data_IF_868997471179
#
_entry.id   IF_868997471179
#
_cell.length_a   1.000
_cell.length_b   1.000
_cell.length_c   1.000
_cell.angle_alpha   90.00
_cell.angle_beta   90.00
_cell.angle_gamma   90.00
#
_symmetry.space_group_name_H-M   'P 1'
#
loop_
_entity.id
_entity.type
_entity.pdbx_description
1 polymer ?
#
# COMPACT_ATOMS: atom_id res chain seq x y z
N UNK A 1 -27.66 38.73 16.99
CA UNK A 1 -27.88 37.91 16.57
C UNK A 1 -26.49 36.58 15.40
N UNK A 2 -25.69 36.26 15.94
CA UNK A 2 -24.75 35.58 15.48
C UNK A 2 -25.47 34.01 14.44
N UNK A 3 -25.18 33.17 13.50
CA UNK A 3 -25.76 32.42 13.08
C UNK A 3 -24.27 31.73 12.09
N UNK A 4 -23.45 30.66 13.15
CA UNK A 4 -22.36 29.85 12.72
C UNK A 4 -23.07 28.34 11.75
N UNK A 5 -22.36 28.02 11.15
CA UNK A 5 -20.95 27.46 11.18
C UNK A 5 -20.84 26.64 9.69
N UNK A 6 -19.74 26.67 9.35
CA UNK A 6 -19.45 25.24 8.63
C UNK A 6 -19.91 24.48 7.90
N UNK A 7 -19.95 24.54 6.33
CA UNK A 7 -19.70 23.48 5.82
C UNK A 7 -18.56 22.36 5.51
N UNK A 8 -17.76 21.75 5.96
CA UNK A 8 -16.48 21.05 5.51
C UNK A 8 -17.04 20.30 4.22
N UNK A 9 -16.74 20.39 2.70
CA UNK A 9 -16.54 19.88 1.93
C UNK A 9 -15.21 18.43 1.76
N UNK A 10 -15.64 17.59 2.88
CA UNK A 10 -14.23 16.63 2.84
C UNK A 10 -14.42 16.13 1.34
N UNK A 11 -13.44 16.75 0.26
CA UNK A 11 -13.27 16.11 -0.54
C UNK A 11 -11.67 15.23 -0.11
N UNK A 12 -11.93 14.03 -0.35
CA UNK A 12 -11.42 13.13 -0.27
C UNK A 12 -10.71 12.80 -1.77
N UNK A 13 -10.15 13.54 -2.12
CA UNK A 13 -9.35 13.50 -3.46
C UNK A 13 -8.56 12.08 -3.41
N UNK A 14 -8.44 10.89 -3.80
CA UNK A 14 -7.75 10.35 -4.02
C UNK A 14 -6.24 10.80 -4.77
N UNK A 15 -5.37 10.61 -4.09
CA UNK A 15 -3.74 11.05 -4.31
C UNK A 15 -3.42 10.36 -5.35
N UNK A 16 -3.80 10.48 -6.47
CA UNK A 16 -2.84 9.72 -7.88
C UNK A 16 -1.45 10.07 -7.67
N UNK A 17 -0.99 8.60 -7.35
CA UNK A 17 0.46 8.59 -7.31
C UNK A 17 1.31 8.86 -8.97
N UNK A 18 0.93 9.66 -9.74
CA UNK A 18 1.09 9.85 -10.58
C UNK A 18 2.82 9.52 -10.70
N UNK A 19 2.96 8.72 -11.37
CA UNK A 19 4.99 8.74 -11.63
C UNK A 19 5.41 9.74 -12.00
N UNK A 20 5.68 10.97 -11.60
CA UNK A 20 6.72 11.72 -12.63
C UNK A 20 8.34 11.42 -13.09
N UNK A 21 8.30 11.28 -14.41
CA UNK A 21 9.46 10.93 -15.23
C UNK A 21 10.06 12.24 -15.64
N UNK A 22 11.10 11.62 -14.76
CA UNK A 22 12.31 12.89 -14.93
C UNK A 22 14.24 11.78 -15.59
N UNK A 23 13.60 11.91 -17.13
CA UNK A 23 15.03 11.39 -17.59
C UNK A 23 15.01 10.95 -18.79
N UNK A 24 15.33 11.95 -20.22
CA UNK A 24 14.93 12.06 -21.74
C UNK A 24 16.47 11.17 -22.09
N UNK A 25 16.30 9.80 -22.56
CA UNK A 25 17.34 8.95 -22.83
C UNK A 25 16.19 8.76 -24.70
N UNK A 26 17.31 8.67 -25.64
CA UNK A 26 16.86 8.46 -26.60
C UNK A 26 16.00 7.51 -27.15
N UNK A 27 14.70 7.77 -27.78
CA UNK A 27 14.11 6.66 -28.28
C UNK A 27 14.36 5.66 -29.00
N UNK A 28 14.34 4.50 -28.50
CA UNK A 28 14.31 3.13 -29.23
C UNK A 28 12.61 2.44 -29.28
N UNK A 29 11.67 3.15 -30.33
CA UNK A 29 10.37 3.11 -30.18
C UNK A 29 9.28 1.66 -29.92
N UNK A 30 10.13 0.66 -29.49
CA UNK A 30 9.44 -0.49 -29.53
C UNK A 30 9.93 -0.94 -28.11
N UNK A 31 10.51 -1.27 -26.97
CA UNK A 31 10.96 -1.31 -25.67
C UNK A 31 11.09 -0.55 -25.14
N UNK A 32 10.45 0.33 -24.07
CA UNK A 32 10.78 1.01 -23.34
C UNK A 32 11.08 0.89 -21.82
N UNK A 33 11.69 0.56 -21.20
CA UNK A 33 12.25 0.55 -20.02
C UNK A 33 12.17 1.70 -18.90
N UNK A 34 12.07 1.66 -17.83
CA UNK A 34 11.70 2.56 -16.72
C UNK A 34 12.07 2.00 -15.75
N UNK A 35 12.62 2.47 -15.00
CA UNK A 35 13.13 2.53 -13.68
C UNK A 35 12.43 3.70 -12.48
N UNK A 36 11.62 3.30 -11.74
CA UNK A 36 10.67 4.31 -10.72
C UNK A 36 10.60 3.91 -9.52
N UNK A 37 10.54 4.71 -7.91
CA UNK A 37 10.35 5.07 -7.23
C UNK A 37 8.85 5.25 -7.02
N UNK A 38 8.49 4.38 -5.49
CA UNK A 38 7.01 4.90 -5.19
C UNK A 38 7.43 4.82 -3.72
N UNK A 39 6.31 5.98 -3.46
CA UNK A 39 5.79 5.45 -1.91
C UNK A 39 4.62 5.58 -1.55
N UNK A 40 4.00 5.13 -0.70
CA UNK A 40 3.09 4.59 -0.08
C UNK A 40 3.03 4.54 1.24
N UNK A 41 2.54 3.93 1.84
CA UNK A 41 1.56 3.22 3.25
C UNK A 41 1.10 1.95 3.51
N UNK A 42 1.37 1.59 4.05
CA UNK A 42 0.94 -0.08 4.89
C UNK A 42 0.20 -0.11 6.04
N UNK A 43 -1.05 -0.97 6.09
CA UNK A 43 -1.71 -0.87 7.10
C UNK A 43 -2.32 -2.47 7.17
N UNK A 44 -1.76 -2.42 8.97
CA UNK A 44 -1.48 -3.66 9.47
C UNK A 44 -3.28 -4.54 9.52
N UNK A 45 -3.60 -5.30 8.81
CA UNK A 45 -5.40 -6.11 9.23
C UNK A 45 -5.17 -7.15 9.58
N UNK A 46 -5.32 -7.49 10.50
CA UNK A 46 -5.11 -9.21 11.01
C UNK A 46 -6.09 -9.37 12.40
N UNK A 47 -5.77 -10.35 13.45
CA UNK A 47 -6.02 -10.57 14.42
C UNK A 47 -6.08 -9.31 15.77
N UNK A 48 -5.10 -8.63 15.21
CA UNK A 48 -4.59 -7.71 16.49
C UNK A 48 -5.78 -6.34 15.82
N UNK A 49 -5.72 -5.90 14.54
CA UNK A 49 -6.44 -4.87 14.05
C UNK A 49 -7.57 -5.47 12.59
N UNK A 50 -8.61 -5.97 13.46
CA UNK A 50 -9.74 -6.74 12.34
C UNK A 50 -9.94 -5.67 11.26
N UNK A 51 -10.08 -4.57 11.22
CA UNK A 51 -10.56 -3.58 10.65
C UNK A 51 -9.53 -2.09 10.26
N UNK A 52 -9.51 -1.75 9.34
CA UNK A 52 -8.45 -0.66 8.71
C UNK A 52 -8.64 0.31 9.92
N UNK A 53 -7.80 0.62 10.26
CA UNK A 53 -7.51 1.75 11.76
C UNK A 53 -5.82 3.03 11.03
N UNK A 54 -6.86 4.10 11.11
CA UNK A 54 -5.89 5.06 10.05
C UNK A 54 -4.61 5.33 11.40
N UNK A 55 -4.65 5.26 12.12
CA UNK A 55 -3.35 5.15 13.27
C UNK A 55 -2.60 4.28 13.11
N UNK A 56 -2.53 3.13 12.36
CA UNK A 56 -1.64 1.72 12.04
C UNK A 56 -1.30 2.03 10.68
N UNK A 57 -0.95 3.46 10.14
CA UNK A 57 -0.34 3.51 8.84
C UNK A 57 1.17 3.65 8.90
N UNK A 58 1.71 3.09 7.86
CA UNK A 58 3.16 3.16 8.07
C UNK A 58 3.47 3.97 6.83
N UNK A 59 4.77 4.46 6.65
CA UNK A 59 5.39 4.43 5.76
C UNK A 59 5.67 3.27 4.63
N UNK A 60 5.95 3.75 3.44
CA UNK A 60 6.55 2.67 2.69
C UNK A 60 7.01 2.74 1.61
N UNK A 61 8.12 2.21 0.96
CA UNK A 61 8.81 2.96 -0.14
C UNK A 61 9.04 1.42 -1.36
N UNK A 62 9.14 1.70 -2.53
CA UNK A 62 8.78 0.71 -3.85
C UNK A 62 10.18 1.17 -4.85
N UNK A 63 10.92 0.34 -5.04
CA UNK A 63 11.87 0.86 -5.81
C UNK A 63 11.43 -0.41 -6.91
N UNK A 64 10.65 0.13 -8.17
CA UNK A 64 10.35 -0.93 -9.15
C UNK A 64 11.11 -0.37 -11.19
N UNK A 65 11.08 -1.80 -11.54
CA UNK A 65 11.50 -1.18 -12.63
C UNK A 65 10.30 -2.16 -14.08
N UNK A 66 9.40 -1.22 -15.17
CA UNK A 66 8.63 -1.62 -16.14
C UNK A 66 9.57 -1.39 -17.01
N UNK A 67 8.58 -2.63 -17.99
CA UNK A 67 9.39 -2.90 -19.33
C UNK A 67 8.24 -3.22 -20.18
N UNK A 68 8.34 -2.01 -21.14
CA UNK A 68 7.19 -2.13 -22.37
C UNK A 68 7.42 -3.68 -23.71
N UNK A 69 6.64 -4.70 -23.34
CA UNK A 69 6.77 -5.46 -24.14
C UNK A 69 6.22 -5.58 -25.59
N UNK A 70 4.76 -4.70 -25.70
CA UNK A 70 4.11 -4.37 -26.90
C UNK A 70 3.22 -2.96 -26.07
N UNK A 71 3.02 -2.60 -27.67
CA UNK A 71 2.26 -1.20 -27.04
C UNK A 71 1.15 -0.82 -25.89
N UNK A 72 0.09 -2.23 -25.73
CA UNK A 72 -0.87 -2.41 -24.57
C UNK A 72 -0.18 -2.95 -23.85
N UNK A 73 0.87 -3.81 -23.66
CA UNK A 73 1.34 -4.89 -22.38
C UNK A 73 2.95 -4.17 -22.11
N UNK A 74 2.95 -4.14 -20.74
CA UNK A 74 4.16 -4.06 -19.56
C UNK A 74 4.04 -4.61 -18.66
N UNK A 75 5.49 -5.34 -18.78
CA UNK A 75 5.58 -6.17 -17.53
C UNK A 75 6.71 -5.20 -16.22
N UNK A 76 6.22 -4.84 -15.27
CA UNK A 76 6.90 -4.41 -13.95
C UNK A 76 7.21 -5.60 -12.83
N UNK A 77 8.44 -5.57 -12.36
CA UNK A 77 9.22 -5.96 -11.36
C UNK A 77 9.58 -4.34 -10.19
N UNK A 78 8.90 -5.23 -9.07
CA UNK A 78 9.00 -4.00 -8.15
C UNK A 78 9.35 -4.36 -6.64
N UNK A 79 10.42 -4.20 -6.01
CA UNK A 79 10.43 -4.62 -4.42
C UNK A 79 9.85 -3.43 -3.47
N UNK A 80 9.29 -3.70 -2.59
CA UNK A 80 8.18 -3.03 -1.74
C UNK A 80 8.90 -3.14 -0.38
N UNK A 81 9.39 -1.91 0.52
CA UNK A 81 9.80 -2.08 2.15
C UNK A 81 8.73 -0.71 2.77
N UNK A 82 8.05 -1.73 3.70
CA UNK A 82 7.06 -1.13 4.80
C UNK A 82 7.48 -0.92 6.73
N UNK A 83 6.78 -0.62 6.89
CA UNK A 83 6.49 -0.48 8.41
C UNK A 83 4.79 -1.24 8.91
N UNK A 84 5.16 -1.94 9.52
CA UNK A 84 3.89 -2.47 10.07
C UNK A 84 3.86 -2.12 11.59
N UNK A 85 1.91 -1.97 12.05
CA UNK A 85 1.94 -1.43 12.94
C UNK A 85 0.54 -1.94 13.51
N UNK A 86 0.26 -2.46 14.80
CA UNK A 86 -1.06 -2.14 15.11
C UNK A 86 -1.23 -2.20 16.63
N UNK A 87 -2.42 -1.41 17.52
CA UNK A 87 -2.62 -2.04 18.61
C UNK A 87 -4.16 -2.10 19.06
N UNK A 88 -4.18 -3.01 19.79
CA UNK A 88 -5.45 -3.20 20.54
C UNK A 88 -6.55 -1.95 21.04
N UNK A 89 -5.68 -0.70 21.58
CA UNK A 89 -6.37 0.34 21.73
C UNK A 89 -6.55 1.19 20.79
N UNK A 90 -6.36 0.87 19.48
CA UNK A 90 -6.61 1.95 18.25
C UNK A 90 -8.00 1.10 17.64
N UNK A 91 -8.68 -0.11 18.19
CA UNK A 91 -9.46 -0.64 17.58
C UNK A 91 -10.43 -0.32 18.22
N UNK A 92 -11.39 0.51 17.05
CA UNK A 92 -12.95 0.97 17.36
C UNK A 92 -13.49 -0.01 17.07
N UNK A 93 -15.00 -0.12 18.20
CA UNK A 93 -15.95 -1.18 18.55
C UNK A 93 -17.63 -0.99 18.38
N UNK A 94 -18.30 -1.26 17.92
CA UNK A 94 -19.95 -0.94 17.70
C UNK A 94 -20.39 0.09 18.70
N UNK A 95 -19.80 0.68 19.60
CA UNK A 95 -19.95 1.54 20.83
C UNK A 95 -19.26 2.73 20.84
N UNK A 96 -18.14 3.09 19.72
CA UNK A 96 -17.33 3.75 20.06
C UNK A 96 -15.94 3.75 20.74
N UNK A 97 -16.20 2.53 21.76
CA UNK A 97 -15.21 2.28 22.43
C UNK A 97 -14.13 0.86 22.60
N UNK A 98 -13.33 0.82 22.55
CA UNK A 98 -12.01 -0.44 22.73
C UNK A 98 -12.94 -1.97 22.37
N UNK A 99 -13.35 -2.31 21.99
CA UNK A 99 -14.13 -3.63 22.08
C UNK A 99 -13.21 -4.67 23.10
N UNK A 100 -14.38 -5.24 24.22
CA UNK A 100 -13.73 -5.87 25.25
C UNK A 100 -12.65 -6.80 24.97
N UNK A 101 -12.38 -7.52 24.02
CA UNK A 101 -11.25 -8.47 23.84
C UNK A 101 -9.97 -7.73 23.54
N UNK A 102 -9.94 -6.78 22.56
CA UNK A 102 -8.75 -6.10 22.34
C UNK A 102 -8.14 -5.06 24.01
N UNK A 103 -9.54 -4.98 24.25
CA UNK A 103 -9.24 -4.00 25.69
C UNK A 103 -8.55 -5.25 27.05
N UNK A 104 -9.24 -6.45 27.03
CA UNK A 104 -8.32 -7.31 27.86
C UNK A 104 -6.92 -8.29 27.05
N UNK A 105 -7.23 -8.05 25.82
CA UNK A 105 -5.46 -8.68 25.43
C UNK A 105 -4.26 -7.56 25.23
N UNK A 106 -4.45 -6.03 25.43
CA UNK A 106 -3.63 -4.83 25.42
C UNK A 106 -2.74 -4.81 24.67
N UNK A 107 -2.77 -5.49 23.31
CA UNK A 107 -1.24 -6.00 22.43
C UNK A 107 -1.24 -4.55 21.32
N UNK A 108 0.15 -4.42 21.25
CA UNK A 108 0.81 -4.42 20.62
C UNK A 108 1.81 -4.72 19.52
N UNK A 109 1.40 -4.54 18.42
CA UNK A 109 2.45 -5.21 17.17
C UNK A 109 3.40 -4.16 16.75
N UNK A 110 4.45 -4.70 16.10
CA UNK A 110 5.36 -3.99 15.57
C UNK A 110 6.19 -4.10 14.17
N UNK A 111 6.55 -4.17 13.78
CA UNK A 111 7.43 -4.57 12.42
C UNK A 111 7.42 -4.25 11.25
N UNK A 112 8.13 -4.95 10.60
CA UNK A 112 8.18 -4.79 9.07
C UNK A 112 7.78 -5.88 8.03
N UNK A 113 8.02 -5.50 6.41
CA UNK A 113 7.48 -6.21 5.53
C UNK A 113 8.14 -5.65 4.31
N UNK A 114 8.41 -6.80 3.73
CA UNK A 114 9.79 -6.72 2.33
C UNK A 114 8.85 -7.69 1.40
N UNK A 115 8.29 -6.99 0.11
CA UNK A 115 7.61 -7.49 -0.82
C UNK A 115 8.77 -7.44 -2.24
N UNK A 116 8.61 -8.46 -2.83
CA UNK A 116 8.70 -8.59 -4.13
C UNK A 116 7.94 -9.05 -5.12
N UNK A 117 7.16 -8.03 -5.97
CA UNK A 117 6.35 -8.12 -6.87
C UNK A 117 6.88 -8.33 -8.27
N UNK A 118 6.16 -9.18 -9.29
CA UNK A 118 5.91 -9.31 -10.47
C UNK A 118 4.94 -9.23 -11.10
N UNK A 119 4.07 -8.17 -12.03
CA UNK A 119 3.19 -7.32 -12.28
C UNK A 119 2.88 -7.48 -13.73
N UNK A 120 2.18 -8.00 -14.91
CA UNK A 120 1.91 -7.62 -16.14
C UNK A 120 0.38 -6.58 -15.77
N UNK A 121 0.63 -5.81 -16.92
CA UNK A 121 0.14 -4.38 -16.79
C UNK A 121 -0.58 -4.53 -18.53
N UNK A 122 -2.19 -4.03 -18.70
CA UNK A 122 -2.64 -3.84 -19.92
C UNK A 122 -2.96 -2.63 -20.03
N UNK A 123 -2.82 -1.48 -20.64
CA UNK A 123 -3.44 -0.55 -21.38
C UNK A 123 -4.51 -0.19 -22.37
N UNK A 124 -5.23 0.42 -22.55
CA UNK A 124 -6.20 0.42 -23.19
C UNK A 124 -6.12 0.97 -24.00
N UNK A 125 -5.71 2.31 -23.94
CA UNK A 125 -5.08 3.40 -24.72
C UNK A 125 -3.38 2.91 -24.87
N UNK A 126 -3.33 3.37 -26.06
CA UNK A 126 -1.87 3.65 -26.28
C UNK A 126 -1.57 4.95 -25.99
N UNK A 127 -0.62 5.06 -24.83
CA UNK A 127 0.11 6.47 -24.34
C UNK A 127 1.33 7.11 -25.28
N UNK A 128 1.80 6.03 -26.21
CA UNK A 128 3.09 6.27 -27.03
C UNK A 128 2.41 7.05 -28.32
N UNK A 129 1.82 6.81 -28.72
CA UNK A 129 1.26 7.68 -30.13
C UNK A 129 0.53 9.13 -29.70
N UNK A 130 1.55 10.07 -29.53
CA UNK A 130 1.01 11.26 -28.75
C UNK A 130 0.68 12.22 -30.68
N UNK A 131 -0.89 12.23 -30.26
CA UNK A 131 -1.65 12.90 -31.48
C UNK A 131 -1.92 14.53 -30.38
N UNK A 132 -1.45 15.81 -30.83
CA UNK A 132 -1.49 16.75 -30.47
C UNK A 132 -3.60 16.87 -29.83
N UNK A 133 -4.53 16.13 -30.42
CA UNK A 133 -5.65 16.54 -29.65
C UNK A 133 -6.13 15.82 -28.53
N UNK A 134 -5.07 14.86 -28.02
CA UNK A 134 -5.84 14.29 -26.28
C UNK A 134 -4.85 14.75 -25.49
N UNK A 135 -5.82 16.53 -25.09
CA UNK A 135 -5.38 17.14 -24.12
C UNK A 135 -5.30 16.21 -22.53
N UNK A 136 -6.08 15.55 -22.28
CA UNK A 136 -6.16 14.14 -21.09
C UNK A 136 -4.96 12.70 -21.44
N UNK A 137 -4.08 12.91 -20.34
CA UNK A 137 -2.96 11.65 -20.41
C UNK A 137 -3.15 11.15 -19.20
N UNK A 138 -4.70 10.66 -19.53
CA UNK A 138 -4.79 9.44 -18.77
C UNK A 138 -5.12 8.43 -19.34
N UNK A 139 -4.23 6.97 -19.25
CA UNK A 139 -4.81 5.52 -19.87
C UNK A 139 -5.31 4.60 -18.57
N UNK A 140 -6.40 4.39 -18.70
CA UNK A 140 -6.69 2.85 -17.88
C UNK A 140 -6.34 2.02 -17.97
N UNK A 141 -5.83 1.25 -17.18
CA UNK A 141 -5.03 -0.02 -17.00
C UNK A 141 -5.77 -0.98 -16.26
N UNK A 142 -5.22 -2.12 -16.58
CA UNK A 142 -5.35 -3.59 -15.79
C UNK A 142 -4.37 -4.05 -15.90
N UNK A 143 -3.87 -4.62 -13.91
CA UNK A 143 -2.80 -5.43 -13.87
C UNK A 143 -3.15 -6.71 -13.19
N UNK A 144 -2.44 -7.44 -13.16
CA UNK A 144 -2.42 -8.63 -12.11
C UNK A 144 -0.73 -9.33 -12.35
N UNK A 145 -0.61 -9.95 -11.11
CA UNK A 145 0.66 -10.34 -10.78
C UNK A 145 0.61 -11.38 -9.33
N UNK A 146 2.06 -11.55 -8.99
CA UNK A 146 2.14 -12.33 -8.02
C UNK A 146 3.77 -11.12 -7.14
N UNK A 147 3.48 -11.59 -5.42
CA UNK A 147 3.96 -10.79 -4.87
C UNK A 147 4.59 -11.86 -3.48
N UNK A 148 5.45 -12.28 -4.01
CA UNK A 148 5.79 -13.14 -2.47
C UNK A 148 6.43 -11.95 -1.39
N UNK A 149 5.99 -12.00 0.07
CA UNK A 149 6.48 -11.31 0.76
C UNK A 149 7.02 -11.98 2.25
N UNK A 150 7.91 -11.13 2.75
CA UNK A 150 8.12 -11.47 4.30
C UNK A 150 8.15 -10.49 4.98
N UNK A 151 7.48 -10.71 6.20
CA UNK A 151 6.95 -9.78 7.29
C UNK A 151 7.38 -10.66 8.56
N UNK A 152 8.34 -9.70 9.16
CA UNK A 152 8.91 -9.97 10.65
C UNK A 152 8.14 -8.92 11.53
N UNK A 153 7.89 -9.97 12.36
CA UNK A 153 6.51 -8.63 13.58
C UNK A 153 7.09 -9.22 14.91
N UNK A 154 7.22 -8.25 15.97
CA UNK A 154 7.30 -8.51 17.63
C UNK A 154 5.86 -8.43 18.08
N UNK A 155 4.86 -9.07 18.55
CA UNK A 155 3.64 -8.57 19.33
C UNK A 155 4.10 -8.82 20.87
N UNK A 156 3.73 -7.49 21.62
CA UNK A 156 4.13 -7.16 23.08
C UNK A 156 2.41 -7.42 23.78
N UNK A 157 2.38 -7.73 24.69
CA UNK A 157 1.36 -7.29 25.65
C UNK A 157 1.24 -6.72 26.96
N UNK A 158 0.59 -5.65 27.31
CA UNK A 158 0.35 -5.06 28.33
C UNK A 158 -0.56 -5.83 29.92
N UNK A 159 -0.92 -6.58 29.24
CA UNK A 159 -1.79 -7.79 30.31
C UNK A 159 -0.56 -8.92 31.17
N UNK A 160 -0.40 -8.47 32.30
CA UNK A 160 0.71 -9.62 32.53
C UNK A 160 0.31 -10.94 32.63
N UNK A 161 -0.85 -11.35 32.25
CA UNK A 161 -1.56 -12.60 32.24
C UNK A 161 -1.12 -13.58 31.27
N UNK A 162 -1.47 -12.41 30.02
CA UNK A 162 -1.03 -12.56 28.76
C UNK A 162 -0.11 -12.41 28.16
N UNK A 163 1.27 -12.20 29.08
CA UNK A 163 2.77 -11.53 28.88
C UNK A 163 3.51 -13.03 27.66
N UNK A 164 3.13 -14.24 28.51
CA UNK A 164 4.19 -15.22 28.29
C UNK A 164 4.00 -15.90 26.96
N UNK A 165 2.40 -15.36 26.23
CA UNK A 165 1.80 -16.11 25.27
C UNK A 165 2.14 -15.03 24.25
N UNK A 166 1.85 -13.64 24.38
CA UNK A 166 1.94 -12.63 23.24
C UNK A 166 3.87 -12.14 23.26
N UNK A 167 4.17 -12.16 23.91
CA UNK A 167 5.60 -11.30 24.29
C UNK A 167 6.47 -12.33 23.24
N UNK A 168 6.63 -12.54 21.55
CA UNK A 168 7.25 -12.94 20.55
C UNK A 168 7.49 -12.40 19.36
N UNK A 169 8.58 -12.52 19.00
CA UNK A 169 8.71 -12.39 17.44
C UNK A 169 8.68 -13.01 16.54
N UNK A 170 8.31 -12.96 15.59
CA UNK A 170 8.10 -14.05 14.49
C UNK A 170 8.28 -13.18 13.01
N UNK A 171 8.70 -14.48 11.87
CA UNK A 171 8.56 -14.10 10.64
C UNK A 171 8.24 -15.13 9.83
N UNK A 172 7.08 -14.62 9.04
CA UNK A 172 6.04 -15.37 7.79
C UNK A 172 6.72 -15.05 6.40
N UNK A 173 6.87 -15.84 5.71
CA UNK A 173 6.77 -15.82 4.30
C UNK A 173 5.57 -16.62 3.80
N UNK A 174 4.91 -15.52 2.84
CA UNK A 174 3.67 -15.89 1.69
C UNK A 174 3.75 -15.15 0.62
N UNK A 175 2.71 -15.41 -0.11
CA UNK A 175 1.99 -15.27 -1.54
C UNK A 175 0.90 -14.26 -1.44
N UNK A 176 1.34 -12.82 -2.04
CA UNK A 176 -0.09 -12.12 -2.29
C UNK A 176 -0.38 -12.14 -3.81
N UNK A 177 -1.60 -11.71 -4.19
CA UNK A 177 -1.71 -11.27 -5.90
C UNK A 177 -2.69 -10.37 -5.64
N UNK A 178 -1.63 -8.94 -6.66
CA UNK A 178 -1.93 -7.67 -6.74
C UNK A 178 -2.87 -8.17 -8.23
N UNK A 179 -4.07 -7.35 -8.22
CA UNK A 179 -5.23 -7.32 -8.66
C UNK A 179 -5.96 -6.30 -8.67
#
# INVERSE_FOLDING_TARGET
>A
MPKTWFSSVLLAGLVLAGSSFLGAAPARAQHTSELGLGLGGTNYRGEVSPQYQFENNRPAFTVFYRRDISAPVTLRAGLTYGGLRAKDSNVEGANGGVPPLQNYRQVSLKGSVLELSGVVEYNFLDYHQRTEQHRVHLSPYLFAGLAPFYAHTTTESQNPVLQPDFNRSGGRVSVAIPA
#
